data_IF_145292960576
#
_entry.id   IF_145292960576
#
_cell.length_a   1.000
_cell.length_b   1.000
_cell.length_c   1.000
_cell.angle_alpha   90.00
_cell.angle_beta   90.00
_cell.angle_gamma   90.00
#
_symmetry.space_group_name_H-M   'P 1'
#
loop_
_entity.id
_entity.type
_entity.pdbx_description
1 polymer ?
#
# COMPACT_ATOMS: atom_id res chain seq x y z
N UNK A 1 -0.01 -29.36 22.79
CA UNK A 1 0.55 -27.81 23.51
C UNK A 1 2.12 -27.40 22.42
N UNK A 2 2.92 -28.49 22.05
CA UNK A 2 4.10 -27.80 21.28
C UNK A 2 3.84 -27.70 19.56
N UNK A 3 2.49 -27.89 19.40
CA UNK A 3 2.07 -26.96 17.87
C UNK A 3 1.82 -25.81 18.12
N UNK A 4 1.49 -25.17 19.10
CA UNK A 4 1.43 -24.28 19.36
C UNK A 4 2.20 -22.78 19.48
N UNK A 5 3.20 -22.98 20.24
CA UNK A 5 4.27 -22.72 20.59
C UNK A 5 5.02 -22.58 18.83
N UNK A 6 5.33 -23.73 18.37
CA UNK A 6 5.68 -23.21 16.72
C UNK A 6 4.79 -22.22 16.10
N UNK A 7 3.94 -22.31 16.12
CA UNK A 7 2.81 -21.42 14.89
C UNK A 7 3.31 -20.04 15.74
N UNK A 8 2.64 -20.01 17.16
CA UNK A 8 3.01 -18.24 17.46
C UNK A 8 4.75 -17.51 17.36
N UNK A 9 5.88 -18.56 16.95
CA UNK A 9 7.20 -18.15 16.63
C UNK A 9 6.86 -18.16 15.33
N UNK A 10 6.06 -18.92 14.50
CA UNK A 10 6.31 -18.68 12.83
C UNK A 10 6.08 -17.14 12.71
N UNK A 11 4.69 -16.89 13.63
CA UNK A 11 3.89 -15.75 13.44
C UNK A 11 5.20 -14.30 13.88
N UNK A 12 5.43 -14.53 14.71
CA UNK A 12 6.64 -13.95 15.37
C UNK A 12 7.73 -13.27 14.62
N UNK A 13 8.23 -14.36 14.21
CA UNK A 13 9.68 -14.59 13.39
C UNK A 13 9.34 -14.30 11.85
N UNK A 14 8.23 -14.26 10.94
CA UNK A 14 7.77 -13.59 10.08
C UNK A 14 6.97 -12.00 10.20
N UNK A 15 6.19 -11.74 11.42
CA UNK A 15 6.09 -10.05 11.98
C UNK A 15 8.15 -9.65 12.19
N UNK A 16 8.80 -9.99 12.30
CA UNK A 16 10.39 -9.81 12.46
C UNK A 16 10.81 -9.78 11.05
N UNK A 17 10.63 -10.70 10.33
CA UNK A 17 11.23 -10.40 9.18
C UNK A 17 11.08 -9.79 7.94
N UNK A 18 9.66 -9.23 8.22
CA UNK A 18 8.47 -8.44 7.68
C UNK A 18 9.19 -7.26 7.97
N UNK A 19 9.48 -7.16 9.74
CA UNK A 19 9.88 -5.39 9.98
C UNK A 19 11.56 -4.96 9.27
N UNK A 20 11.90 -6.08 9.63
CA UNK A 20 13.58 -6.05 8.56
C UNK A 20 13.21 -6.03 7.24
N UNK A 21 12.30 -6.26 6.35
CA UNK A 21 12.62 -6.20 4.63
C UNK A 21 11.72 -5.03 4.64
N UNK A 22 11.54 -3.99 5.88
CA UNK A 22 10.92 -3.30 5.47
C UNK A 22 12.31 -1.57 6.28
N UNK A 23 12.95 -2.14 6.83
CA UNK A 23 14.05 -1.03 6.74
C UNK A 23 14.33 -0.14 5.78
N UNK A 24 14.73 1.19 5.99
CA UNK A 24 14.56 1.84 5.15
C UNK A 24 16.13 3.30 5.64
N UNK A 25 17.13 2.52 4.70
CA UNK A 25 18.15 3.60 5.37
C UNK A 25 17.76 5.07 5.47
N UNK A 26 18.86 5.65 6.32
CA UNK A 26 17.38 6.87 7.15
C UNK A 26 16.91 7.15 7.77
N UNK A 27 16.19 6.16 7.85
CA UNK A 27 14.95 6.26 9.37
C UNK A 27 15.57 5.72 10.21
N UNK A 28 15.24 6.58 11.49
CA UNK A 28 15.39 5.97 12.79
C UNK A 28 14.77 4.33 13.28
N UNK A 29 15.49 3.58 13.48
CA UNK A 29 15.01 1.98 13.74
C UNK A 29 13.85 2.06 14.87
N UNK A 30 14.34 3.00 15.69
CA UNK A 30 13.44 3.14 16.99
C UNK A 30 11.87 3.59 16.68
N UNK A 31 11.63 4.11 15.01
CA UNK A 31 10.30 4.42 14.88
C UNK A 31 9.72 3.29 14.68
N UNK A 32 10.04 1.94 14.38
CA UNK A 32 8.98 0.87 14.46
C UNK A 32 8.19 0.98 15.64
N UNK A 33 8.44 1.45 16.30
CA UNK A 33 7.79 1.01 18.06
C UNK A 33 7.78 2.36 18.62
N UNK A 34 8.21 3.79 18.45
CA UNK A 34 8.19 4.43 18.88
C UNK A 34 6.86 5.45 18.80
N UNK A 35 6.22 6.03 19.93
CA UNK A 35 4.91 6.67 19.85
C UNK A 35 5.10 8.08 19.45
N UNK A 36 6.00 8.77 19.17
CA UNK A 36 6.21 9.97 18.09
C UNK A 36 5.66 10.08 17.14
N UNK A 37 5.25 11.09 17.22
CA UNK A 37 4.22 11.59 16.31
C UNK A 37 4.90 11.38 14.51
N UNK A 38 6.70 11.60 14.39
CA UNK A 38 6.81 11.37 13.05
C UNK A 38 7.16 9.62 12.66
N UNK A 39 7.24 8.78 13.91
CA UNK A 39 7.36 7.22 13.77
C UNK A 39 5.42 7.43 13.48
N UNK A 40 4.77 7.36 14.22
CA UNK A 40 3.77 7.47 13.80
C UNK A 40 2.83 7.48 12.43
N UNK A 41 3.52 8.88 11.87
CA UNK A 41 2.94 9.13 10.12
C UNK A 41 3.77 8.22 8.88
N UNK A 42 5.03 7.65 9.35
CA UNK A 42 5.89 7.10 9.05
C UNK A 42 5.48 5.72 8.69
N UNK A 43 5.13 5.05 9.88
CA UNK A 43 4.26 3.63 9.99
C UNK A 43 3.21 3.64 9.23
N UNK A 44 2.29 4.71 9.60
CA UNK A 44 1.02 5.11 8.73
C UNK A 44 0.61 5.40 7.37
N UNK A 45 2.00 5.44 6.88
CA UNK A 45 2.28 6.12 5.10
C UNK A 45 2.72 4.36 4.62
N UNK A 46 3.62 4.16 4.97
CA UNK A 46 4.31 2.46 4.78
C UNK A 46 3.20 1.69 5.31
N UNK A 47 2.06 1.58 6.16
CA UNK A 47 0.80 0.11 5.80
C UNK A 47 0.28 0.87 4.40
N UNK A 48 0.01 2.11 4.58
CA UNK A 48 -0.56 2.35 3.21
C UNK A 48 -0.36 1.95 1.57
N UNK A 49 1.10 2.05 1.34
CA UNK A 49 1.60 2.41 0.66
C UNK A 49 1.93 0.44 0.12
N UNK A 50 2.05 -0.25 1.69
CA UNK A 50 2.19 -1.75 1.24
C UNK A 50 0.90 -2.58 1.01
N UNK A 51 0.31 -1.83 1.42
CA UNK A 51 -1.56 -2.43 1.26
C UNK A 51 -1.53 -2.36 -0.21
N UNK A 52 -1.62 -1.44 -0.99
CA UNK A 52 -1.78 -0.63 -2.17
C UNK A 52 -0.80 -1.90 -3.34
N UNK A 53 0.50 -2.04 -2.71
CA UNK A 53 1.33 -2.99 -3.17
C UNK A 53 0.72 -4.45 -3.51
N UNK A 54 0.32 -4.86 -2.19
CA UNK A 54 -0.30 -5.86 -2.40
C UNK A 54 -1.06 -6.18 -3.18
N UNK A 55 -2.37 -4.85 -3.35
CA UNK A 55 -3.52 -5.06 -3.80
C UNK A 55 -3.35 -5.50 -5.35
N UNK A 56 -2.50 -4.52 -5.87
CA UNK A 56 -2.08 -4.67 -7.18
C UNK A 56 -1.65 -5.99 -7.52
N UNK A 57 -0.67 -6.60 -6.63
CA UNK A 57 0.24 -8.06 -6.82
C UNK A 57 -0.91 -8.85 -6.53
N UNK A 58 -1.79 -8.90 -6.01
CA UNK A 58 -3.13 -10.22 -5.94
C UNK A 58 -4.09 -9.59 -7.37
N UNK A 59 -4.13 -7.92 -7.55
CA UNK A 59 -4.82 -8.38 -9.06
C UNK A 59 -4.21 -8.88 -10.48
N UNK A 60 -3.22 -8.62 -9.83
CA UNK A 60 -1.92 -9.67 -10.86
C UNK A 60 -2.08 -10.57 -10.88
N UNK A 61 -2.36 -11.62 -9.59
CA UNK A 61 -2.83 -13.16 -9.77
C UNK A 61 -3.79 -13.85 -10.25
N UNK A 62 -4.80 -12.88 -10.58
CA UNK A 62 -6.05 -13.03 -10.89
C UNK A 62 -6.18 -12.13 -12.42
N UNK A 63 -4.62 -12.54 -12.95
CA UNK A 63 -4.74 -12.25 -14.39
C UNK A 63 -4.65 -10.68 -15.49
N UNK A 64 -5.31 -9.83 -14.56
CA UNK A 64 -5.01 -7.90 -14.78
C UNK A 64 -4.01 -7.50 -15.30
N UNK A 65 -3.86 -7.36 -16.32
CA UNK A 65 -3.05 -6.72 -16.51
C UNK A 65 -2.71 -5.47 -15.88
N UNK A 66 -1.25 -5.47 -15.37
CA UNK A 66 -0.93 -4.60 -13.76
C UNK A 66 -0.47 -3.35 -14.08
N UNK A 67 0.77 -3.52 -15.70
CA UNK A 67 1.83 -2.68 -15.69
C UNK A 67 1.63 -1.20 -15.23
N UNK A 68 0.57 -0.95 -15.89
CA UNK A 68 0.16 1.14 -15.34
C UNK A 68 0.15 1.18 -13.65
N UNK A 69 -0.46 -0.03 -13.27
CA UNK A 69 -0.52 -0.16 -11.83
C UNK A 69 0.50 -0.07 -10.91
N UNK A 70 1.58 -0.95 -11.50
CA UNK A 70 3.01 -1.01 -11.04
C UNK A 70 3.76 0.08 -11.21
N UNK A 71 3.82 1.09 -11.94
CA UNK A 71 3.91 1.98 -12.11
C UNK A 71 3.93 3.17 -10.82
N UNK A 72 2.48 2.92 -11.09
CA UNK A 72 2.05 4.26 -9.79
C UNK A 72 2.19 4.03 -8.70
N UNK A 73 2.57 2.55 -8.46
CA UNK A 73 2.93 1.98 -6.93
C UNK A 73 4.45 2.17 -6.87
N UNK A 74 5.30 2.05 -8.16
CA UNK A 74 6.73 2.86 -7.67
C UNK A 74 6.66 4.36 -7.47
N UNK A 75 6.15 5.11 -8.71
CA UNK A 75 5.87 6.86 -7.72
C UNK A 75 5.17 6.71 -6.67
N UNK A 76 4.56 6.37 -5.78
CA UNK A 76 3.80 5.90 -4.66
C UNK A 76 5.20 6.17 -3.73
N UNK A 77 5.72 5.16 -3.86
CA UNK A 77 7.12 4.53 -2.83
C UNK A 77 8.03 5.61 -3.04
N UNK A 78 8.52 6.33 -4.19
CA UNK A 78 9.24 7.36 -4.47
C UNK A 78 8.73 8.61 -3.30
N UNK A 79 7.57 8.87 -3.47
CA UNK A 79 6.68 10.23 -2.93
C UNK A 79 7.00 9.69 -1.67
N UNK A 80 6.96 8.49 -1.15
CA UNK A 80 6.90 8.17 0.48
C UNK A 80 8.28 8.33 0.79
N UNK A 81 9.25 7.93 -0.16
CA UNK A 81 10.36 8.03 0.19
C UNK A 81 11.13 9.35 0.87
N UNK A 82 10.38 10.43 -0.39
CA UNK A 82 10.69 11.99 0.45
C UNK A 82 10.15 12.50 1.34
N UNK A 83 9.02 12.07 1.76
CA UNK A 83 8.67 12.25 3.11
C UNK A 83 8.81 11.22 4.16
N UNK A 84 9.61 10.48 4.10
CA UNK A 84 10.94 9.90 5.28
C UNK A 84 11.71 10.58 5.83
N UNK A 85 12.27 11.22 4.32
CA UNK A 85 13.47 12.37 4.65
C UNK A 85 12.92 13.68 5.30
N UNK A 86 11.66 13.80 5.11
CA UNK A 86 11.34 15.46 5.95
C UNK A 86 10.62 15.21 7.13
N UNK A 87 10.17 13.46 7.33
CA UNK A 87 9.84 13.26 8.69
C UNK A 87 11.01 13.24 9.43
N UNK A 88 11.81 12.52 8.76
CA UNK A 88 13.67 12.92 10.11
C UNK A 88 13.90 14.13 10.22
N UNK A 89 14.42 15.08 9.39
CA UNK A 89 14.51 16.32 9.56
C UNK A 89 13.66 17.23 10.42
N UNK A 90 12.47 17.03 10.35
CA UNK A 90 11.23 17.28 10.78
C UNK A 90 11.44 17.08 12.86
N UNK A 91 11.99 15.48 12.72
CA UNK A 91 12.10 14.86 14.45
C UNK A 91 13.13 16.23 14.76
N UNK A 92 13.78 16.28 14.13
CA UNK A 92 14.57 17.26 15.19
C UNK A 92 15.12 18.81 14.95
N UNK A 93 13.85 19.10 14.64
CA UNK A 93 14.05 20.62 15.10
C UNK A 93 12.84 21.20 16.14
N UNK A 94 13.27 22.04 16.52
CA UNK A 94 12.13 22.70 17.92
C UNK A 94 10.95 22.30 17.83
N UNK A 95 10.19 22.52 18.96
CA UNK A 95 9.02 21.88 19.56
C UNK A 95 7.94 22.66 18.35
N UNK A 96 7.93 23.63 18.31
CA UNK A 96 6.98 24.32 17.57
C UNK A 96 7.27 24.18 15.77
N UNK A 97 8.10 24.45 15.63
CA UNK A 97 8.66 24.32 14.04
C UNK A 97 8.52 23.14 14.06
N UNK A 98 8.60 21.53 14.74
CA UNK A 98 8.78 20.28 14.43
C UNK A 98 7.09 20.19 14.82
N UNK A 99 5.88 20.92 15.34
CA UNK A 99 4.31 20.22 15.26
C UNK A 99 4.13 21.24 14.31
N UNK A 100 4.45 22.42 13.39
CA UNK A 100 3.56 23.12 12.60
C UNK A 100 3.95 21.87 11.04
N UNK A 101 5.40 21.64 11.09
CA UNK A 101 6.42 20.70 9.90
C UNK A 101 5.19 19.39 10.09
N UNK A 102 5.10 18.91 11.18
CA UNK A 102 4.54 17.34 11.27
C UNK A 102 2.97 17.91 10.56
N UNK A 103 2.75 18.55 11.20
CA UNK A 103 1.09 18.79 10.48
C UNK A 103 0.67 18.93 9.11
N UNK A 104 1.77 19.96 8.41
CA UNK A 104 2.06 19.85 6.93
C UNK A 104 2.00 18.65 5.85
N UNK A 105 3.36 17.62 6.76
CA UNK A 105 3.44 16.42 6.10
C UNK A 105 2.05 15.42 6.84
N UNK A 106 1.53 15.26 7.70
CA UNK A 106 -0.01 14.80 7.90
C UNK A 106 -0.65 14.62 6.74
N UNK A 107 -1.42 16.22 6.13
CA UNK A 107 -1.68 16.56 4.87
C UNK A 107 -1.21 15.79 3.77
N UNK A 108 -0.01 15.83 3.55
CA UNK A 108 0.52 15.08 1.83
C UNK A 108 0.73 13.45 2.35
N UNK A 109 0.99 13.29 3.10
CA UNK A 109 0.65 11.88 3.76
C UNK A 109 -1.06 11.46 3.71
N UNK A 110 -1.94 11.86 3.82
CA UNK A 110 -3.34 11.46 3.24
C UNK A 110 -3.55 12.03 2.17
N UNK A 111 -2.94 12.17 1.26
CA UNK A 111 -3.32 12.34 -0.02
C UNK A 111 -2.64 11.03 -0.62
N UNK A 112 -1.56 10.99 -0.25
CA UNK A 112 -0.73 9.51 -0.59
C UNK A 112 -1.60 8.65 -0.01
N UNK A 113 -1.97 8.45 0.98
CA UNK A 113 -3.08 7.26 1.33
C UNK A 113 -4.50 7.46 0.63
N UNK A 114 -4.99 8.86 0.38
CA UNK A 114 -6.03 8.53 -0.56
C UNK A 114 -5.78 8.27 -1.85
N UNK A 115 -4.58 8.16 -2.74
CA UNK A 115 -3.98 7.88 -4.13
C UNK A 115 -3.97 6.29 -4.11
N UNK A 116 -3.31 6.11 -3.16
CA UNK A 116 -3.25 4.52 -2.81
C UNK A 116 -4.65 3.80 -2.43
N UNK A 117 -5.57 3.99 -1.77
CA UNK A 117 -6.85 3.73 -2.29
C UNK A 117 -7.10 3.63 -3.27
N UNK A 118 -7.46 4.88 -3.87
CA UNK A 118 -8.42 4.97 -5.30
C UNK A 118 -7.48 3.70 -6.25
N UNK A 119 -5.88 3.92 -6.09
CA UNK A 119 -5.44 2.89 -7.22
C UNK A 119 -5.95 1.51 -6.80
N UNK A 120 -5.67 1.16 -5.47
CA UNK A 120 -6.43 -0.17 -5.23
C UNK A 120 -7.69 -0.51 -5.41
N UNK A 121 -8.75 0.37 -4.92
CA UNK A 121 -9.87 -0.16 -5.71
C UNK A 121 -10.02 -0.37 -6.94
N UNK A 122 -9.23 0.31 -8.30
CA UNK A 122 -9.56 0.71 -9.35
C UNK A 122 -9.15 -0.82 -9.81
N UNK A 123 -7.59 -1.30 -8.88
CA UNK A 123 -6.97 -2.70 -9.26
C UNK A 123 -8.19 -3.74 -8.70
N UNK A 124 -8.68 -3.91 -7.92
CA UNK A 124 -9.21 -5.31 -7.34
C UNK A 124 -10.52 -4.85 -8.15
N UNK A 125 -11.16 -3.66 -8.83
CA UNK A 125 -12.31 -3.65 -9.60
C UNK A 125 -11.77 -4.36 -10.59
N UNK A 126 -10.99 -4.07 -11.85
CA UNK A 126 -10.66 -4.67 -12.84
C UNK A 126 -10.37 -6.17 -12.82
N UNK A 127 -9.75 -6.68 -11.27
CA UNK A 127 -9.99 -8.13 -10.78
C UNK A 127 -11.12 -9.03 -10.27
N UNK A 128 -12.56 -8.17 -10.59
CA UNK A 128 -14.09 -8.64 -10.28
C UNK A 128 -14.39 -9.52 -11.58
N UNK A 129 -14.58 -10.57 -11.54
CA UNK A 129 -14.92 -11.36 -12.03
C UNK A 129 -16.48 -10.82 -12.70
N UNK A 130 -17.28 -10.39 -12.05
CA UNK A 130 -18.48 -9.42 -12.74
C UNK A 130 -18.31 -8.77 -13.86
N UNK A 131 -16.84 -8.24 -14.03
CA UNK A 131 -16.57 -7.82 -15.45
C UNK A 131 -16.75 -8.87 -16.36
N UNK A 132 -15.75 -10.05 -16.22
CA UNK A 132 -15.81 -11.15 -17.36
C UNK A 132 -17.38 -11.69 -17.39
N UNK A 133 -17.88 -11.45 -16.64
CA UNK A 133 -19.74 -11.97 -16.64
C UNK A 133 -20.46 -10.84 -17.47
N UNK A 134 -20.25 -9.61 -17.99
CA UNK A 134 -20.46 -8.49 -18.45
C UNK A 134 -20.09 -8.97 -20.28
N UNK A 135 -19.25 -9.08 -20.55
CA UNK A 135 -18.18 -9.55 -21.85
C UNK A 135 -18.76 -10.75 -22.31
N UNK A 136 -19.12 -12.19 -21.56
CA UNK A 136 -19.67 -13.59 -21.66
C UNK A 136 -20.99 -13.11 -22.01
N UNK A 137 -21.63 -11.85 -21.01
CA UNK A 137 -23.05 -11.94 -21.68
C UNK A 137 -23.24 -11.26 -22.99
N UNK A 138 -22.54 -10.09 -23.13
CA UNK A 138 -22.53 -9.05 -24.59
C UNK A 138 -21.86 -10.06 -25.81
N UNK A 139 -20.93 -11.18 -25.59
CA UNK A 139 -20.45 -12.14 -26.39
C UNK A 139 -21.89 -13.32 -26.68
N UNK A 140 -22.16 -13.91 -25.84
CA UNK A 140 -23.53 -14.54 -26.17
C UNK A 140 -25.00 -13.78 -26.88
N UNK A 141 -25.13 -12.26 -26.35
CA UNK A 141 -25.82 -11.52 -27.17
C UNK A 141 -25.64 -11.29 -28.63
N UNK A 142 -24.38 -11.24 -29.07
CA UNK A 142 -23.99 -11.30 -30.59
C UNK A 142 -23.82 -12.40 -31.07
N UNK A 143 -23.83 -13.34 -30.87
CA UNK A 143 -23.72 -15.05 -31.41
C UNK A 143 -25.12 -15.07 -31.16
N UNK A 144 -26.19 -14.79 -30.75
CA UNK A 144 -27.60 -14.63 -30.81
C UNK A 144 -28.06 -14.23 -31.79
N UNK A 145 -27.41 -12.83 -32.62
CA UNK A 145 -27.91 -12.07 -33.30
C UNK A 145 -26.91 -12.61 -34.38
N UNK A 146 -26.16 -13.15 -34.51
CA UNK A 146 -25.11 -13.42 -35.95
C UNK A 146 -25.72 -14.79 -36.26
N UNK A 147 -26.94 -15.59 -35.75
CA UNK A 147 -27.97 -16.15 -35.87
C UNK A 147 -28.95 -16.43 -36.51
N UNK A 148 -29.37 -14.77 -36.86
CA UNK A 148 -30.76 -14.48 -37.16
C UNK A 148 -31.05 -13.84 -38.58
N UNK A 149 -29.60 -13.37 -39.40
CA UNK A 149 -29.48 -13.30 -40.71
C UNK A 149 -29.46 -14.27 -41.78
#
# INVERSE_FOLDING_TARGET
MELAIGAALLVTLMGLAWRWSRRRPGVPMSWQTSQSVAAELHRRMRRSVDRTRANVAEARKRGVPTAGYECLVDDLEATARAIDDQLVLASKLPFRQRHKTLLRLRYRIQEIERAGDRLSKTAIEAASPLVDSVDDSLRRINERLDHVD
#
